data_IF_569879148710
#
_entry.id   IF_569879148710
#
_cell.length_a   1.000
_cell.length_b   1.000
_cell.length_c   1.000
_cell.angle_alpha   90.00
_cell.angle_beta   90.00
_cell.angle_gamma   90.00
#
_symmetry.space_group_name_H-M   'P 1'
#
loop_
_entity.id
_entity.type
_entity.pdbx_description
1 polymer ?
#
# COMPACT_ATOMS: atom_id res chain seq x y z
N UNK A 1 -8.18 -0.55 8.62
CA UNK A 1 -7.42 -1.77 8.25
C UNK A 1 -6.52 -1.52 7.05
N UNK A 2 -7.13 -1.46 5.88
CA UNK A 2 -6.40 -1.22 4.63
C UNK A 2 -5.98 0.26 4.50
N UNK A 3 -6.77 1.15 5.10
CA UNK A 3 -6.48 2.59 5.05
C UNK A 3 -5.15 2.89 5.73
N UNK A 4 -4.94 2.31 6.91
CA UNK A 4 -3.70 2.52 7.67
C UNK A 4 -2.50 1.98 6.90
N UNK A 5 -2.67 0.80 6.30
CA UNK A 5 -1.60 0.17 5.52
C UNK A 5 -1.35 0.93 4.21
N UNK A 6 -2.41 1.58 3.69
CA UNK A 6 -2.31 2.35 2.44
C UNK A 6 -1.15 3.32 2.46
N UNK A 7 -1.04 4.10 3.54
CA UNK A 7 0.04 5.06 3.65
C UNK A 7 1.41 4.39 3.61
N UNK A 8 1.48 3.19 4.18
CA UNK A 8 2.74 2.43 4.17
C UNK A 8 2.94 1.85 2.78
N UNK A 9 1.85 1.38 2.20
CA UNK A 9 1.81 0.83 0.85
C UNK A 9 2.19 1.91 -0.16
N UNK A 10 1.64 3.11 0.05
CA UNK A 10 1.90 4.25 -0.83
C UNK A 10 3.35 4.72 -0.71
N UNK A 11 3.92 4.59 0.49
CA UNK A 11 5.30 5.00 0.73
C UNK A 11 6.26 4.24 -0.18
N UNK A 12 5.89 3.00 -0.53
CA UNK A 12 6.71 2.16 -1.41
C UNK A 12 6.23 2.22 -2.87
N UNK A 13 5.53 3.31 -3.21
CA UNK A 13 5.03 3.47 -4.58
C UNK A 13 3.67 2.82 -4.79
N UNK A 14 2.88 2.69 -3.71
CA UNK A 14 1.57 2.09 -3.79
C UNK A 14 1.55 0.80 -4.60
N UNK A 15 0.66 0.73 -5.61
CA UNK A 15 0.53 -0.45 -6.48
C UNK A 15 1.86 -0.93 -7.06
N UNK A 16 2.78 0.01 -7.29
CA UNK A 16 4.08 -0.34 -7.85
C UNK A 16 5.10 -0.67 -6.75
N UNK A 17 4.61 -1.14 -5.59
CA UNK A 17 5.48 -1.50 -4.47
C UNK A 17 5.81 -3.00 -4.46
N UNK A 18 5.48 -3.69 -5.56
CA UNK A 18 5.73 -5.12 -5.64
C UNK A 18 4.70 -5.94 -4.87
N UNK A 19 3.56 -5.33 -4.57
CA UNK A 19 2.49 -5.99 -3.84
C UNK A 19 1.15 -5.27 -4.04
N UNK A 20 0.05 -6.02 -4.13
CA UNK A 20 -1.29 -5.45 -4.33
C UNK A 20 -1.75 -4.59 -3.15
N UNK A 21 -2.79 -3.75 -3.35
CA UNK A 21 -3.32 -2.87 -2.30
C UNK A 21 -3.77 -3.66 -1.06
N UNK A 22 -3.68 -3.04 0.13
CA UNK A 22 -4.08 -3.68 1.39
C UNK A 22 -5.57 -4.04 1.42
N UNK A 23 -6.37 -3.34 0.62
CA UNK A 23 -7.81 -3.58 0.55
C UNK A 23 -8.10 -5.00 0.07
#
# INVERSE_FOLDING_TARGET
ALQELLGQWLKDGGPSSGRPPPS
#
